data_IF_462931149501
#
_entry.id   IF_462931149501
#
_cell.length_a   1.000
_cell.length_b   1.000
_cell.length_c   1.000
_cell.angle_alpha   90.00
_cell.angle_beta   90.00
_cell.angle_gamma   90.00
#
_symmetry.space_group_name_H-M   'P 1'
#
loop_
_entity.id
_entity.type
_entity.pdbx_description
1 polymer ?
#
# COMPACT_ATOMS: atom_id res chain seq x y z
N UNK A 1 4.99 -12.99 -2.50
CA UNK A 1 4.29 -11.47 -1.84
C UNK A 1 5.44 -10.65 -3.10
N UNK A 2 4.63 -9.58 -4.09
CA UNK A 2 5.15 -8.52 -4.25
C UNK A 2 5.31 -7.55 -3.78
N UNK A 3 6.58 -6.21 -4.22
CA UNK A 3 6.84 -5.19 -3.16
C UNK A 3 7.27 -4.21 -3.87
N UNK A 4 6.24 -3.11 -4.40
CA UNK A 4 6.02 -1.66 -4.45
C UNK A 4 6.72 -0.52 -3.85
N UNK A 5 7.82 0.19 -4.25
CA UNK A 5 8.84 1.05 -4.04
C UNK A 5 7.88 2.48 -4.40
N UNK A 6 7.72 3.27 -3.43
CA UNK A 6 6.94 5.04 -4.03
C UNK A 6 8.78 5.85 -3.91
N UNK A 7 8.73 6.12 -5.11
CA UNK A 7 10.11 6.36 -5.83
C UNK A 7 9.73 6.96 -7.07
N UNK A 8 10.12 7.96 -7.76
CA UNK A 8 10.30 8.85 -9.15
C UNK A 8 11.93 8.98 -8.97
N UNK A 9 12.63 8.36 -8.33
CA UNK A 9 14.32 8.68 -8.45
C UNK A 9 14.49 7.44 -9.71
N UNK A 10 14.92 7.80 -10.87
CA UNK A 10 15.62 6.54 -11.29
C UNK A 10 16.42 5.78 -11.25
N UNK A 11 17.57 6.29 -10.79
CA UNK A 11 18.95 5.21 -10.00
C UNK A 11 18.42 4.70 -8.78
N UNK A 12 17.56 4.88 -7.76
CA UNK A 12 16.96 4.44 -6.86
C UNK A 12 16.32 2.98 -7.41
N UNK A 13 15.35 3.46 -8.54
CA UNK A 13 14.37 2.86 -8.89
C UNK A 13 14.87 1.62 -9.44
N UNK A 14 16.07 1.57 -10.60
CA UNK A 14 16.98 0.90 -11.17
C UNK A 14 17.48 -0.41 -10.29
N UNK A 15 18.60 0.36 -8.86
CA UNK A 15 18.87 -0.26 -7.94
C UNK A 15 17.65 -1.57 -7.56
N UNK A 16 17.03 -1.12 -6.83
CA UNK A 16 15.50 -1.76 -6.40
C UNK A 16 15.23 -2.57 -7.47
N UNK A 17 15.03 -1.84 -8.57
CA UNK A 17 14.26 -3.47 -9.25
C UNK A 17 14.97 -4.86 -9.38
N UNK A 18 16.93 -4.51 -9.82
CA UNK A 18 17.89 -5.20 -10.05
C UNK A 18 18.21 -5.82 -8.25
N UNK A 19 17.42 -5.44 -7.34
CA UNK A 19 17.17 -5.94 -5.68
C UNK A 19 16.14 -7.02 -6.17
N UNK A 20 15.32 -7.14 -6.92
CA UNK A 20 13.89 -7.87 -6.65
C UNK A 20 12.49 -6.88 -5.77
N UNK A 21 12.34 -5.59 -6.54
CA UNK A 21 11.25 -4.72 -6.42
C UNK A 21 10.14 -5.16 -7.77
N UNK A 22 9.08 -5.24 -7.63
CA UNK A 22 8.66 -5.40 -8.44
C UNK A 22 7.64 -4.66 -9.37
N UNK A 23 7.97 -3.45 -8.99
CA UNK A 23 7.45 -1.99 -9.00
C UNK A 23 7.83 -0.50 -9.03
N UNK A 24 7.04 -0.03 -9.54
CA UNK A 24 7.63 1.61 -8.39
C UNK A 24 5.88 2.34 -8.13
N UNK A 25 5.48 3.34 -7.37
CA UNK A 25 4.48 3.64 -7.25
C UNK A 25 4.94 5.38 -7.42
N UNK A 26 4.43 6.16 -8.43
CA UNK A 26 4.72 7.27 -8.65
C UNK A 26 3.16 8.75 -8.06
N UNK A 27 3.09 9.03 -7.21
CA UNK A 27 2.41 9.66 -6.48
C UNK A 27 2.07 11.43 -6.77
N UNK A 28 1.24 11.17 -7.77
CA UNK A 28 0.27 12.38 -8.17
C UNK A 28 -0.91 12.79 -7.14
N UNK A 29 -1.22 11.70 -5.75
CA UNK A 29 -1.81 12.54 -4.83
C UNK A 29 -1.75 13.90 -4.46
N UNK A 30 -2.38 14.71 -4.37
CA UNK A 30 -2.04 16.14 -3.78
C UNK A 30 -3.25 16.66 -3.24
N UNK A 31 -4.50 16.68 -3.78
CA UNK A 31 -5.33 17.33 -3.64
C UNK A 31 -6.35 16.67 -2.13
N UNK A 32 -5.79 17.47 -1.22
CA UNK A 32 -6.81 17.75 -0.28
C UNK A 32 -5.57 17.31 1.11
N UNK A 33 -4.91 16.19 0.34
CA UNK A 33 -3.80 15.91 1.59
C UNK A 33 -3.40 16.62 2.65
N UNK A 34 -2.85 18.36 2.51
CA UNK A 34 -2.54 18.99 3.40
C UNK A 34 -3.40 19.24 3.99
N UNK A 35 -5.06 19.34 4.06
CA UNK A 35 -5.94 19.17 5.02
C UNK A 35 -6.48 18.45 6.09
N UNK A 36 -5.98 16.86 5.39
CA UNK A 36 -6.38 15.62 6.03
C UNK A 36 -4.90 15.62 7.04
N UNK A 37 -3.91 15.95 6.38
CA UNK A 37 -2.34 15.39 7.72
C UNK A 37 -1.71 16.38 8.23
N UNK A 38 -2.40 17.45 7.99
CA UNK A 38 -1.86 18.46 8.90
C UNK A 38 -1.02 18.15 10.49
N UNK A 39 -2.18 17.44 11.26
CA UNK A 39 -1.84 17.38 12.54
C UNK A 39 -0.84 15.90 12.58
N UNK A 40 -0.88 15.27 11.24
CA UNK A 40 -0.09 13.82 11.07
C UNK A 40 1.36 13.99 10.28
N UNK A 41 2.22 13.35 10.94
CA UNK A 41 3.70 13.17 10.20
C UNK A 41 3.66 12.61 8.79
N UNK A 42 2.91 12.76 7.79
CA UNK A 42 2.92 12.13 6.33
C UNK A 42 3.74 13.39 5.05
N UNK A 43 4.48 12.51 4.39
CA UNK A 43 4.41 13.03 3.26
C UNK A 43 3.59 13.25 2.08
N UNK A 44 4.34 14.49 1.48
CA UNK A 44 3.36 15.00 0.44
C UNK A 44 4.03 14.72 -0.64
N UNK A 45 4.34 14.25 -1.62
CA UNK A 45 5.21 13.69 -2.78
C UNK A 45 4.61 14.57 -3.96
N UNK A 46 5.32 15.21 -4.53
CA UNK A 46 5.13 15.99 -5.56
C UNK A 46 5.71 16.04 -7.17
N UNK A 47 5.01 14.46 -7.45
CA UNK A 47 5.65 13.49 -8.59
C UNK A 47 4.98 14.14 -9.82
N UNK A 48 5.49 14.33 -10.68
CA UNK A 48 5.00 14.39 -12.03
C UNK A 48 4.83 13.58 -13.30
N UNK A 49 3.88 13.51 -14.21
CA UNK A 49 3.79 13.11 -15.42
C UNK A 49 5.23 12.80 -15.85
N UNK A 50 6.76 13.56 -16.07
CA UNK A 50 7.67 13.28 -16.40
C UNK A 50 8.34 12.03 -15.29
N UNK A 51 7.88 12.20 -14.24
CA UNK A 51 8.62 10.83 -13.55
C UNK A 51 8.01 9.72 -13.93
N UNK A 52 6.79 9.50 -13.91
CA UNK A 52 6.07 8.32 -13.93
C UNK A 52 7.06 7.97 -15.79
N UNK A 53 6.66 8.87 -16.62
CA UNK A 53 7.62 8.57 -18.18
C UNK A 53 9.27 8.23 -18.25
N UNK A 54 9.97 8.07 -17.06
CA UNK A 54 11.36 8.23 -16.75
C UNK A 54 11.46 7.13 -16.52
N UNK A 55 10.25 5.95 -15.78
CA UNK A 55 10.29 4.93 -15.36
C UNK A 55 10.02 3.58 -16.34
N UNK A 56 9.54 4.31 -17.49
CA UNK A 56 9.49 3.13 -18.61
C UNK A 56 10.89 2.48 -19.06
N UNK A 57 11.57 3.42 -18.88
CA UNK A 57 13.18 2.38 -19.42
C UNK A 57 13.34 0.86 -18.73
N UNK A 58 12.49 0.70 -16.85
CA UNK A 58 12.47 -0.21 -16.13
C UNK A 58 11.51 -1.12 -17.26
N UNK A 59 11.50 -2.33 -18.23
CA UNK A 59 10.40 -2.47 -19.18
C UNK A 59 9.13 -3.38 -18.07
N UNK A 60 9.92 -4.67 -17.11
CA UNK A 60 9.35 -5.32 -16.23
C UNK A 60 8.84 -4.81 -15.64
N UNK A 61 8.85 -3.72 -15.32
CA UNK A 61 8.87 -2.93 -13.51
C UNK A 61 7.02 -2.45 -13.66
N UNK A 62 6.15 -3.00 -13.02
CA UNK A 62 5.17 -2.44 -12.62
C UNK A 62 5.22 -1.18 -12.45
N UNK A 63 4.61 -0.10 -12.90
CA UNK A 63 4.44 1.78 -13.02
C UNK A 63 3.25 2.10 -12.53
N UNK A 64 3.00 2.12 -11.40
CA UNK A 64 1.60 2.20 -10.36
C UNK A 64 1.82 3.55 -10.21
N UNK A 65 0.62 4.55 -11.14
CA UNK A 65 0.21 6.12 -10.63
C UNK A 65 -0.76 6.04 -9.69
N UNK A 66 -0.53 6.41 -8.39
CA UNK A 66 -1.27 7.08 -7.51
C UNK A 66 -1.87 8.09 -8.01
N UNK A 67 -3.42 7.96 -8.84
CA UNK A 67 -3.92 9.43 -8.87
C UNK A 67 -4.60 10.35 -7.65
N UNK A 68 -5.34 11.39 -7.83
CA UNK A 68 -6.17 11.91 -6.82
C UNK A 68 -7.34 11.01 -6.95
N UNK A 69 -7.73 11.54 -4.98
CA UNK A 69 -9.13 11.11 -5.22
C UNK A 69 -10.21 11.47 -5.97
N UNK A 70 -11.49 10.50 -6.49
CA UNK A 70 -12.56 10.41 -7.21
C UNK A 70 -12.95 12.04 -7.05
N UNK A 71 -12.98 12.53 -8.50
CA UNK A 71 -13.45 14.28 -8.80
C UNK A 71 -13.27 14.44 -10.16
N UNK A 72 -13.30 15.68 -10.46
CA UNK A 72 -13.56 16.37 -11.60
C UNK A 72 -12.16 16.56 -12.42
N UNK A 73 -10.58 15.85 -11.94
CA UNK A 73 -9.35 15.67 -12.61
C UNK A 73 -9.46 14.28 -13.02
N UNK A 74 -10.17 13.59 -12.49
CA UNK A 74 -9.69 11.47 -12.34
C UNK A 74 -9.59 11.21 -13.96
N UNK A 75 -10.91 12.34 -14.84
CA UNK A 75 -10.71 11.38 -16.38
C UNK A 75 -9.32 12.36 -16.62
N UNK A 76 -9.10 13.25 -16.83
CA UNK A 76 -7.33 13.88 -17.23
C UNK A 76 -6.40 13.03 -16.77
N UNK A 77 -6.40 12.81 -15.13
CA UNK A 77 -4.95 12.00 -14.74
C UNK A 77 -5.09 10.20 -15.35
N UNK A 78 -6.24 10.29 -15.44
CA UNK A 78 -6.07 8.40 -16.19
C UNK A 78 -5.65 8.95 -17.35
N UNK A 79 -5.96 9.66 -18.38
CA UNK A 79 -5.35 10.03 -19.97
C UNK A 79 -4.25 10.19 -19.73
N UNK A 80 -3.62 10.93 -19.05
CA UNK A 80 -2.38 10.96 -19.11
C UNK A 80 -1.43 10.32 -18.41
N UNK A 81 -1.43 9.59 -17.59
CA UNK A 81 -0.89 8.40 -16.94
C UNK A 81 -0.87 7.21 -17.59
N UNK A 82 -1.64 7.04 -18.23
CA UNK A 82 -1.87 5.81 -19.90
C UNK A 82 -0.94 6.26 -20.68
N UNK A 83 -1.53 7.57 -21.18
CA UNK A 83 -0.36 8.52 -21.79
C UNK A 83 1.88 8.08 -21.66
N UNK A 84 1.90 8.52 -20.28
CA UNK A 84 2.99 8.26 -19.74
C UNK A 84 3.54 6.87 -19.44
N UNK A 85 2.75 5.96 -19.61
CA UNK A 85 2.86 4.53 -19.77
C UNK A 85 2.73 3.77 -18.37
N UNK A 86 2.15 4.24 -17.29
CA UNK A 86 1.35 3.34 -15.96
C UNK A 86 0.56 1.81 -16.84
N UNK A 87 1.55 1.05 -15.62
CA UNK A 87 0.94 -0.24 -16.25
C UNK A 87 -0.20 -0.35 -15.05
N UNK A 88 -0.44 0.64 -14.26
CA UNK A 88 -1.11 0.37 -12.96
C UNK A 88 -1.48 1.52 -12.87
N UNK A 89 -3.00 1.59 -12.33
CA UNK A 89 -3.62 3.21 -11.86
C UNK A 89 -4.03 2.70 -10.52
N UNK A 90 -3.90 3.48 -9.40
CA UNK A 90 -4.30 3.63 -7.79
C UNK A 90 -5.05 4.30 -7.39
N UNK A 91 -6.35 4.55 -6.57
CA UNK A 91 -7.41 5.54 -6.82
C UNK A 91 -7.57 5.36 -5.48
N UNK A 92 -7.10 6.35 -4.54
CA UNK A 92 -7.01 7.02 -3.28
C UNK A 92 -8.27 7.08 -2.90
N UNK A 93 -8.74 7.24 -1.31
CA UNK A 93 -10.10 7.66 -0.85
C UNK A 93 -11.28 7.70 -1.39
N UNK A 94 -11.78 6.36 -1.93
CA UNK A 94 -12.47 5.47 -2.08
C UNK A 94 -13.50 5.89 -0.99
N UNK A 95 -15.21 6.14 -1.42
CA UNK A 95 -16.37 5.92 -0.18
C UNK A 95 -17.32 5.26 -0.58
N UNK A 96 -17.52 5.54 -1.73
CA UNK A 96 -18.88 4.46 -2.58
C UNK A 96 -18.77 3.28 -3.55
N UNK A 97 -19.37 2.64 -3.93
CA UNK A 97 -18.94 1.85 -4.66
C UNK A 97 -19.28 2.21 -6.45
N UNK A 98 -20.27 4.07 -5.97
CA UNK A 98 -20.60 4.51 -7.12
C UNK A 98 -19.37 4.87 -7.88
N UNK A 99 -18.02 5.60 -7.10
CA UNK A 99 -17.20 6.20 -7.39
C UNK A 99 -16.19 4.82 -7.80
N UNK A 100 -15.77 4.03 -7.24
CA UNK A 100 -15.30 2.94 -8.07
C UNK A 100 -15.48 2.68 -9.66
N UNK A 101 -17.00 2.03 -9.41
CA UNK A 101 -17.57 2.11 -11.38
C UNK A 101 -17.07 3.19 -11.82
N UNK A 102 -17.36 4.28 -11.57
CA UNK A 102 -17.08 5.66 -12.14
C UNK A 102 -15.89 5.47 -12.69
N UNK A 103 -14.81 5.27 -11.75
CA UNK A 103 -12.87 5.33 -12.00
C UNK A 103 -13.20 4.13 -12.91
N UNK A 104 -13.44 2.67 -12.71
CA UNK A 104 -13.36 1.42 -13.92
C UNK A 104 -13.70 1.41 -15.39
N UNK A 105 -14.99 2.09 -15.07
CA UNK A 105 -15.38 2.62 -16.84
C UNK A 105 -14.55 3.40 -17.56
N UNK A 106 -13.68 4.65 -16.89
CA UNK A 106 -13.13 5.69 -17.24
C UNK A 106 -11.62 4.74 -17.37
N UNK A 107 -10.99 3.83 -16.74
CA UNK A 107 -9.93 3.17 -16.98
C UNK A 107 -10.07 2.15 -18.60
N UNK A 108 -11.56 1.63 -18.21
CA UNK A 108 -11.74 0.81 -19.57
C UNK A 108 -10.70 -0.45 -19.77
N UNK A 109 -10.04 -0.91 -18.78
CA UNK A 109 -9.58 -1.77 -19.04
C UNK A 109 -8.29 -1.70 -19.75
N UNK A 110 -8.07 -0.46 -19.87
CA UNK A 110 -6.80 -0.20 -20.78
C UNK A 110 -5.46 -0.74 -19.53
N UNK A 111 -5.51 -0.41 -18.48
CA UNK A 111 -4.42 -0.45 -17.70
C UNK A 111 -4.96 -1.78 -16.35
N UNK A 112 -4.35 -1.85 -15.56
CA UNK A 112 -4.83 -2.31 -14.16
C UNK A 112 -5.23 -1.35 -13.33
N UNK A 113 -6.65 -1.49 -12.99
CA UNK A 113 -7.18 -0.75 -11.73
C UNK A 113 -7.34 -0.99 -10.37
N UNK A 114 -6.54 -0.50 -9.80
CA UNK A 114 -6.58 -0.74 -8.29
C UNK A 114 -7.04 0.26 -7.43
N UNK A 115 -7.53 0.35 -6.32
CA UNK A 115 -8.43 0.80 -5.19
C UNK A 115 -7.28 0.61 -4.02
N UNK A 116 -7.17 1.89 -3.30
CA UNK A 116 -7.27 2.23 -1.67
C UNK A 116 -8.61 2.09 -0.73
N UNK A 117 -8.77 1.27 0.13
CA UNK A 117 -9.32 1.22 1.38
C UNK A 117 -9.19 2.15 2.22
N UNK A 118 -9.48 2.98 2.57
CA UNK A 118 -8.47 3.81 3.95
C UNK A 118 -10.01 5.07 4.08
N UNK A 119 -11.20 4.73 4.24
CA UNK A 119 -12.02 5.64 4.53
C UNK A 119 -12.91 4.72 5.29
N UNK A 120 -13.47 4.64 6.51
CA UNK A 120 -14.52 4.16 6.99
C UNK A 120 -15.91 3.75 6.00
N UNK A 121 -16.10 4.41 5.22
CA UNK A 121 -17.86 4.33 4.63
C UNK A 121 -16.92 3.18 3.13
N UNK A 122 -15.86 3.32 2.60
CA UNK A 122 -15.54 2.04 1.53
C UNK A 122 -15.11 0.54 2.74
N UNK A 123 -14.89 0.85 3.75
CA UNK A 123 -15.04 -0.70 4.76
C UNK A 123 -16.62 -0.57 4.44
N UNK A 124 -17.25 0.16 5.09
CA UNK A 124 -18.75 -0.49 5.15
C UNK A 124 -19.43 -0.34 4.09
N UNK A 125 -18.83 -0.04 3.11
CA UNK A 125 -19.10 -0.96 1.70
C UNK A 125 -18.23 -1.94 0.49
N UNK A 126 -17.31 -2.36 1.64
CA UNK A 126 -16.37 -3.46 0.99
C UNK A 126 -16.82 -4.51 0.26
N UNK A 127 -17.92 -5.03 0.24
CA UNK A 127 -18.82 -6.15 0.03
C UNK A 127 -19.28 -5.84 -1.84
N UNK A 128 -19.55 -4.80 -1.58
CA UNK A 128 -20.15 -4.55 -2.59
C UNK A 128 -19.09 -3.96 -3.98
N UNK A 129 -17.73 -3.09 -3.12
CA UNK A 129 -16.61 -3.04 -3.88
C UNK A 129 -15.86 -4.25 -4.96
N UNK A 130 -15.92 -5.39 -3.70
CA UNK A 130 -15.33 -6.68 -4.07
C UNK A 130 -16.04 -7.18 -5.03
N UNK A 131 -17.11 -6.89 -5.78
CA UNK A 131 -18.12 -7.63 -6.95
C UNK A 131 -17.47 -7.42 -7.77
N UNK A 132 -16.60 -5.96 -7.93
CA UNK A 132 -16.67 -5.06 -9.13
C UNK A 132 -15.38 -5.69 -9.70
N UNK A 133 -14.92 -5.41 -10.99
CA UNK A 133 -13.57 -6.47 -11.61
C UNK A 133 -11.99 -4.95 -11.35
N UNK A 134 -11.82 -5.20 -9.84
CA UNK A 134 -10.53 -4.69 -9.66
C UNK A 134 -9.47 -5.61 -9.35
N UNK A 135 -8.16 -5.18 -10.16
CA UNK A 135 -7.34 -5.72 -9.87
C UNK A 135 -6.13 -5.63 -9.35
N UNK A 136 -6.40 -4.80 -8.10
CA UNK A 136 -5.81 -4.87 -6.76
C UNK A 136 -6.52 -3.99 -5.82
N UNK A 137 -6.20 -4.18 -4.83
CA UNK A 137 -6.92 -3.77 -3.58
C UNK A 137 -5.90 -3.63 -2.18
N UNK A 138 -5.61 -2.31 -1.70
CA UNK A 138 -4.68 -1.95 -0.40
C UNK A 138 -5.19 -1.03 0.16
N UNK A 139 -4.98 -1.55 1.70
CA UNK A 139 -5.80 -0.88 2.96
C UNK A 139 -4.64 0.02 3.61
N UNK A 140 -5.06 1.51 3.25
CA UNK A 140 -4.36 2.41 3.46
C UNK A 140 -4.42 2.69 5.16
N UNK A 141 -3.89 2.06 6.11
CA UNK A 141 -3.34 2.49 7.02
C UNK A 141 -3.44 3.94 7.79
N UNK A 142 -2.75 4.55 7.43
CA UNK A 142 -2.57 6.42 7.65
C UNK A 142 -3.93 6.81 7.80
N UNK A 143 -4.74 6.87 6.46
CA UNK A 143 -5.72 7.72 5.98
C UNK A 143 -6.70 7.00 6.72
N UNK A 144 -7.22 5.94 7.00
CA UNK A 144 -7.71 5.14 7.56
C UNK A 144 -8.39 5.32 8.99
N UNK A 145 -7.05 5.28 10.08
CA UNK A 145 -6.75 5.94 11.35
C UNK A 145 -7.96 7.28 11.24
N UNK A 146 -7.49 8.12 10.56
CA UNK A 146 -7.83 9.65 10.30
C UNK A 146 -9.31 9.32 9.84
N UNK A 147 -9.11 9.12 9.35
CA UNK A 147 -11.38 8.32 9.39
C UNK A 147 -11.37 7.92 10.26
N UNK A 148 -11.63 7.19 10.69
CA UNK A 148 -11.96 6.54 12.37
C UNK A 148 -11.85 7.22 13.30
N UNK A 149 -11.18 8.22 13.24
CA UNK A 149 -10.46 9.34 14.49
C UNK A 149 -9.85 8.33 15.42
N UNK A 150 -8.97 7.35 14.96
CA UNK A 150 -8.66 6.25 15.65
C UNK A 150 -7.46 6.48 16.55
N UNK A 151 -6.55 6.60 17.74
CA UNK A 151 -5.82 7.19 17.68
C UNK A 151 -4.64 6.41 17.78
N UNK A 152 -4.26 4.97 16.55
CA UNK A 152 -3.57 3.95 16.16
C UNK A 152 -3.90 4.00 14.92
N UNK A 153 -3.16 3.46 13.97
CA UNK A 153 -2.74 3.15 12.88
C UNK A 153 -3.09 1.59 12.39
N UNK A 154 -2.81 0.72 13.38
CA UNK A 154 -2.49 -0.68 14.09
C UNK A 154 -4.25 -1.08 14.06
N UNK A 155 -4.85 -0.11 14.61
CA UNK A 155 -5.97 -0.38 15.15
C UNK A 155 -6.80 -1.06 14.15
N UNK A 156 -7.10 -1.21 13.15
CA UNK A 156 -7.58 -2.19 12.31
C UNK A 156 -7.31 -4.06 12.36
N UNK A 157 -5.69 -4.08 13.01
CA UNK A 157 -5.78 -5.80 13.09
C UNK A 157 -6.33 -5.67 14.44
N UNK A 158 -6.62 -5.06 15.25
CA UNK A 158 -6.67 -5.23 16.56
C UNK A 158 -8.49 -5.28 17.19
N UNK A 159 -8.83 -4.50 15.83
CA UNK A 159 -10.22 -4.81 16.30
C UNK A 159 -10.86 -5.53 15.37
N UNK A 160 -9.98 -6.22 14.15
CA UNK A 160 -10.47 -7.17 13.07
C UNK A 160 -10.83 -6.58 11.71
N UNK A 161 -11.28 -5.32 11.53
CA UNK A 161 -11.47 -4.62 10.68
C UNK A 161 -10.90 -4.89 9.18
N UNK A 162 -9.46 -5.29 9.78
CA UNK A 162 -8.25 -5.28 8.57
C UNK A 162 -8.62 -7.00 7.68
N UNK A 163 -9.43 -7.70 8.90
CA UNK A 163 -9.49 -9.30 8.20
C UNK A 163 -10.84 -9.07 7.83
N UNK A 164 -11.95 -8.53 8.25
CA UNK A 164 -13.38 -8.38 7.63
C UNK A 164 -13.03 -7.50 6.16
N UNK A 165 -12.44 -6.98 5.90
CA UNK A 165 -12.22 -6.30 4.74
C UNK A 165 -11.51 -7.23 4.00
N UNK A 166 -10.53 -7.49 4.26
CA UNK A 166 -9.22 -8.98 3.54
C UNK A 166 -10.81 -9.81 2.29
N UNK A 167 -11.39 -10.47 3.76
CA UNK A 167 -12.66 -11.84 3.36
C UNK A 167 -13.26 -11.33 2.06
N UNK A 168 -13.78 -10.14 2.08
CA UNK A 168 -14.02 -9.56 0.85
C UNK A 168 -13.37 -9.63 -0.44
N UNK A 169 -12.33 -9.75 -0.47
CA UNK A 169 -11.35 -9.36 -1.61
C UNK A 169 -10.30 -10.90 -1.77
N UNK A 170 -11.36 -12.09 -1.67
CA UNK A 170 -10.55 -13.09 -1.86
C UNK A 170 -9.96 -13.50 -3.20
N UNK A 171 -9.86 -12.78 -4.33
CA UNK A 171 -9.72 -13.40 -5.30
C UNK A 171 -8.80 -12.30 -5.73
N UNK A 172 -9.61 -10.64 -4.99
CA UNK A 172 -8.08 -10.15 -5.89
C UNK A 172 -6.91 -9.46 -4.88
N UNK A 173 -5.51 -9.55 -5.77
CA UNK A 173 -4.44 -9.04 -5.02
C UNK A 173 -4.90 -8.02 -4.14
N UNK A 174 -4.07 -8.60 -2.76
CA UNK A 174 -4.39 -7.51 -1.26
C UNK A 174 -2.85 -6.84 -0.83
N UNK A 175 -3.26 -6.05 -0.14
CA UNK A 175 -2.06 -5.01 0.28
C UNK A 175 -2.68 -4.44 0.96
N UNK A 176 -1.53 -4.08 2.28
CA UNK A 176 -2.20 -3.28 3.36
C UNK A 176 -0.35 -3.00 4.15
N UNK A 177 -0.81 -1.86 4.73
CA UNK A 177 0.69 -2.05 5.58
C UNK A 177 1.99 -1.53 4.76
N UNK A 178 2.26 -0.51 5.39
CA UNK A 178 4.10 -0.45 5.18
C UNK A 178 5.36 -1.30 5.62
N UNK A 179 5.92 -1.90 4.38
CA UNK A 179 7.49 -2.37 4.81
C UNK A 179 8.21 -1.79 4.56
N UNK A 180 9.24 -2.07 5.72
CA UNK A 180 10.67 -1.47 5.95
C UNK A 180 11.80 -2.73 5.54
N UNK A 181 13.08 -2.39 6.03
CA UNK A 181 14.08 -3.40 6.41
C UNK A 181 13.72 -4.39 7.25
N UNK A 182 14.37 -5.57 7.82
CA UNK A 182 13.63 -6.66 8.05
C UNK A 182 14.11 -6.22 9.89
N UNK A 183 14.93 -5.90 10.10
CA UNK A 183 15.69 -5.55 11.20
C UNK A 183 15.36 -3.46 11.85
N UNK A 184 14.63 -3.17 10.57
CA UNK A 184 13.83 -1.88 11.36
C UNK A 184 12.35 -1.88 11.68
N UNK A 185 11.63 -0.53 11.57
CA UNK A 185 10.37 -0.55 11.52
C UNK A 185 10.75 0.21 12.81
N UNK A 186 9.67 1.55 13.19
CA UNK A 186 8.91 2.23 13.81
C UNK A 186 7.19 2.60 14.09
N UNK A 187 6.53 2.70 14.74
CA UNK A 187 6.86 2.38 16.00
C UNK A 187 6.97 0.51 16.31
N UNK A 188 6.16 0.28 15.57
CA UNK A 188 6.04 -1.18 15.16
C UNK A 188 7.44 -1.97 14.42
N UNK A 189 7.97 -2.85 14.81
CA UNK A 189 9.06 -3.79 14.55
C UNK A 189 8.96 -4.63 13.00
N UNK A 190 9.08 -3.71 12.18
CA UNK A 190 9.51 -4.58 10.54
C UNK A 190 8.91 -6.31 10.54
N UNK A 191 8.99 -7.09 11.10
CA UNK A 191 9.04 -8.72 11.44
C UNK A 191 7.46 -8.21 11.81
N UNK A 192 7.89 -7.93 12.87
CA UNK A 192 6.24 -7.88 13.57
C UNK A 192 4.61 -7.70 13.20
N UNK A 193 5.15 -6.65 12.10
CA UNK A 193 3.88 -6.26 10.88
C UNK A 193 3.82 -6.83 9.96
N UNK A 194 5.05 -7.67 9.47
CA UNK A 194 5.41 -8.64 8.48
C UNK A 194 4.20 -9.51 9.04
N UNK A 195 4.59 -10.59 10.41
CA UNK A 195 4.09 -11.34 10.22
C UNK A 195 2.29 -11.54 11.06
N UNK A 196 1.61 -10.38 11.01
CA UNK A 196 0.63 -9.47 10.57
C UNK A 196 0.23 -9.73 9.06
N UNK A 197 0.52 -9.35 8.34
CA UNK A 197 0.17 -9.03 6.80
C UNK A 197 0.08 -10.65 6.02
N UNK A 198 1.32 -11.43 7.02
CA UNK A 198 1.14 -12.84 5.86
C UNK A 198 -0.20 -13.54 6.75
N UNK A 199 -0.52 -13.44 8.10
CA UNK A 199 -2.00 -13.76 8.69
C UNK A 199 -2.69 -13.43 7.67
N UNK A 200 -3.20 -12.00 7.17
CA UNK A 200 -3.90 -11.32 6.89
C UNK A 200 -4.16 -12.11 4.86
N UNK A 201 -2.89 -12.71 4.80
CA UNK A 201 -2.61 -13.43 3.39
C UNK A 201 -2.98 -12.15 2.11
N UNK A 202 -1.77 -11.25 2.55
CA UNK A 202 -1.13 -10.10 2.04
C UNK A 202 -0.28 -10.74 0.33
N UNK A 203 -1.10 -10.15 -0.67
CA UNK A 203 -0.58 -10.89 -1.83
C UNK A 203 1.14 -9.94 -2.24
N UNK A 204 0.58 -8.21 -1.56
CA UNK A 204 1.95 -7.09 -1.52
C UNK A 204 2.03 -5.92 -0.75
N UNK A 205 2.68 -5.43 -0.82
CA UNK A 205 3.18 -4.63 0.33
C UNK A 205 4.00 -3.60 -0.02
N UNK A 206 3.52 -2.04 0.20
CA UNK A 206 4.50 -0.85 -0.35
C UNK A 206 5.58 -1.01 0.62
N UNK A 207 6.94 -0.55 0.09
CA UNK A 207 8.02 0.30 0.93
C UNK A 207 7.96 1.44 0.63
N UNK A 208 7.73 2.17 2.02
CA UNK A 208 7.12 3.67 2.05
C UNK A 208 8.63 3.99 2.81
N UNK A 209 8.37 5.32 3.29
CA UNK A 209 9.04 6.43 3.88
C UNK A 209 9.82 5.62 4.98
N UNK A 210 9.73 5.18 5.55
CA UNK A 210 10.52 4.34 6.41
C UNK A 210 11.54 3.32 5.56
N UNK A 211 11.27 2.73 4.84
CA UNK A 211 12.12 2.12 4.25
C UNK A 211 13.63 2.61 3.49
N UNK A 212 12.80 4.45 2.64
CA UNK A 212 13.73 5.17 2.34
C UNK A 212 14.84 5.56 3.22
N UNK A 213 14.32 5.61 4.93
CA UNK A 213 15.22 6.11 5.62
C UNK A 213 16.06 4.90 6.36
N UNK A 214 15.92 3.83 6.35
CA UNK A 214 16.31 2.91 6.76
C UNK A 214 17.09 1.91 5.89
N UNK A 215 17.24 2.31 4.53
CA UNK A 215 17.81 1.65 3.41
C UNK A 215 19.29 2.33 3.46
N UNK A 216 19.34 3.32 3.77
CA UNK A 216 20.24 4.41 3.58
C UNK A 216 21.49 3.48 4.42
N UNK A 217 23.55 3.60 3.74
CA UNK A 217 23.87 2.68 3.57
C UNK A 217 24.28 0.83 3.81
N UNK A 218 22.60 0.43 3.49
CA UNK A 218 21.89 -0.84 3.00
C UNK A 218 22.47 -0.81 0.93
N UNK A 219 22.15 -2.15 0.76
CA UNK A 219 22.38 -2.18 -0.67
C UNK A 219 21.02 -2.85 -0.54
N UNK A 220 19.94 -2.18 -1.49
CA UNK A 220 18.88 -2.35 -1.78
C UNK A 220 18.55 -4.11 -2.09
N UNK A 221 18.88 -4.61 -3.00
CA UNK A 221 18.96 -6.36 -3.29
C UNK A 221 18.93 -6.95 -2.36
N UNK A 222 19.95 -6.75 -1.44
CA UNK A 222 20.58 -7.86 -0.12
C UNK A 222 18.90 -7.57 0.45
N UNK A 223 19.08 -6.04 1.20
CA UNK A 223 17.34 -6.00 2.21
C UNK A 223 16.36 -6.45 1.65
N UNK A 224 15.57 -6.77 0.08
CA UNK A 224 14.99 -7.02 -1.03
C UNK A 224 14.40 -8.81 -0.41
N UNK A 225 15.83 -9.06 -0.74
CA UNK A 225 15.88 -10.66 -0.52
C UNK A 225 15.78 -11.47 0.61
N UNK A 226 16.60 -10.45 1.99
CA UNK A 226 16.09 -10.32 3.11
C UNK A 226 14.39 -10.25 3.63
N UNK A 227 13.91 -9.50 3.10
CA UNK A 227 12.42 -9.20 3.72
C UNK A 227 11.83 -10.53 2.35
N UNK A 228 11.75 -11.36 1.49
CA UNK A 228 11.34 -12.30 1.12
C UNK A 228 11.61 -13.51 1.52
N UNK A 229 13.23 -13.66 2.21
CA UNK A 229 13.51 -14.89 3.09
C UNK A 229 12.27 -14.97 4.41
N UNK A 230 12.29 -13.79 4.59
CA UNK A 230 11.56 -13.63 5.90
C UNK A 230 9.76 -13.46 5.44
N UNK A 231 9.24 -13.20 4.44
CA UNK A 231 7.81 -12.89 3.98
C UNK A 231 8.17 -14.94 4.13
N UNK A 232 8.49 -15.47 3.26
CA UNK A 232 8.62 -17.19 2.79
C UNK A 232 8.15 -17.75 4.23
N UNK A 233 8.91 -17.63 4.81
CA UNK A 233 9.42 -17.94 6.80
C UNK A 233 7.67 -17.36 7.35
N UNK A 234 6.98 -16.48 7.35
CA UNK A 234 5.94 -16.38 7.61
C UNK A 234 5.21 -17.49 6.92
N UNK A 235 4.77 -17.45 5.60
CA UNK A 235 3.99 -18.55 4.98
C UNK A 235 4.28 -20.13 5.36
N UNK A 236 5.13 -20.28 5.59
CA UNK A 236 5.12 -21.74 6.17
C UNK A 236 5.25 -21.83 7.28
N UNK A 237 4.72 -21.29 8.53
CA UNK A 237 3.96 -21.10 9.29
C UNK A 237 2.79 -22.05 10.03
N UNK A 238 2.23 -22.93 10.88
CA UNK A 238 1.64 -23.82 11.67
C UNK A 238 0.57 -22.14 12.03
N UNK A 239 -0.71 -23.23 12.37
CA UNK A 239 -1.78 -21.97 12.87
C UNK A 239 -1.25 -21.86 14.22
N UNK A 240 -0.29 -23.04 15.14
CA UNK A 240 0.11 -22.28 16.48
C UNK A 240 1.07 -21.48 16.27
N UNK A 241 2.13 -21.45 15.55
CA UNK A 241 3.05 -20.23 15.49
C UNK A 241 2.40 -18.68 14.72
N UNK A 242 1.22 -19.04 13.82
CA UNK A 242 0.78 -17.64 13.29
C UNK A 242 -0.34 -17.08 14.54
N UNK A 243 -0.81 -18.22 15.71
CA UNK A 243 -1.62 -17.39 16.37
C UNK A 243 -0.26 -16.84 17.50
N UNK A 244 0.64 -17.59 18.26
CA UNK A 244 1.51 -16.61 18.90
C UNK A 244 2.23 -15.87 18.44
N UNK A 245 2.20 -15.70 16.93
CA UNK A 245 2.86 -14.09 16.29
C UNK A 245 1.88 -13.08 16.46
N UNK A 246 0.61 -13.72 16.37
CA UNK A 246 -0.65 -12.43 16.61
C UNK A 246 -0.49 -12.08 17.77
N UNK A 247 -0.47 -12.91 19.38
CA UNK A 247 -0.42 -12.55 20.42
C UNK A 247 0.73 -11.73 20.71
N UNK A 248 2.06 -11.99 20.32
CA UNK A 248 3.09 -10.75 20.20
C UNK A 248 2.43 -9.53 19.67
N UNK A 249 2.51 -9.71 18.41
CA UNK A 249 1.84 -8.30 17.51
C UNK A 249 0.89 -7.22 19.09
N UNK A 250 0.13 -8.02 19.09
CA UNK A 250 -1.32 -7.34 20.27
C UNK A 250 -0.44 -6.62 21.61
N UNK A 251 0.55 -7.65 22.21
CA UNK A 251 1.29 -7.23 23.27
C UNK A 251 1.89 -6.26 22.88
N UNK A 252 2.77 -6.10 21.73
CA UNK A 252 3.68 -4.86 21.19
C UNK A 252 3.11 -3.78 20.82
N UNK A 253 1.31 -3.87 20.59
CA UNK A 253 0.75 -2.74 20.03
C UNK A 253 0.05 -2.71 21.54
N UNK A 254 0.08 -3.15 22.33
CA UNK A 254 -0.64 -2.87 24.10
C UNK A 254 0.71 -2.26 24.83
N UNK A 255 1.52 -2.20 24.60
CA UNK A 255 3.14 -1.54 24.95
C UNK A 255 3.35 -0.59 24.32
N UNK A 256 2.81 0.01 23.05
CA UNK A 256 3.07 1.38 22.48
C UNK A 256 2.02 2.18 23.16
N UNK A 257 0.23 2.05 22.93
CA UNK A 257 -1.01 2.68 23.32
C UNK A 257 -0.36 3.50 24.45
N UNK A 258 0.73 2.10 25.55
CA UNK A 258 0.35 3.22 26.94
C UNK A 258 2.14 3.84 27.23
N UNK A 259 2.62 4.26 25.92
CA UNK A 259 3.66 5.21 25.86
C UNK A 259 3.48 6.16 25.11
N UNK A 260 2.16 6.44 24.57
CA UNK A 260 1.31 7.60 24.48
C UNK A 260 0.81 8.48 25.16
#
# INVERSE_FOLDING_TARGET
>A
MDLFLFTHDLGQARESFEGGVDGFVVDWETLGKDRRQREHDTEINQDTPEDLERLRVLENARRICRVNAFGATTPREIEVAIEKGATDLLLPMVRSPREVDAYLRRVDGRVRAGILIETQEACDCAREIAAMPIDLVYVGLNDLAISRHSGSIFAPFVDGLALEVREHFETTPFGMGGLTVVDGGFPLPSLVLMSELARHRCDFSFLRRSYRRDIVGRHPGNEVARIQAAWKAFEMRDAAAVEADHQRFLSTHRRLERRR
#
